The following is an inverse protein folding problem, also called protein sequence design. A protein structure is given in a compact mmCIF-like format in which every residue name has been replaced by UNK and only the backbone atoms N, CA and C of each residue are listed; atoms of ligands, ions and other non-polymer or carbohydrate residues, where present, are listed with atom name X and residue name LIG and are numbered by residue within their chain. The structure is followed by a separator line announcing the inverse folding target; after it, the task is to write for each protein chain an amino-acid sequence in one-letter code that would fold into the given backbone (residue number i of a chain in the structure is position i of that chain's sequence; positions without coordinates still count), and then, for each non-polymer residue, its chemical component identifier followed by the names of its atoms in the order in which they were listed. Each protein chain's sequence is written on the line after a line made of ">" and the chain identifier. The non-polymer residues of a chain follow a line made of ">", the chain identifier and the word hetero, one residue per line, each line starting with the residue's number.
data_IF_388243937100
#
_entry.id   IF_388243937100
#
_cell.length_a   1.000
_cell.length_b   1.000
_cell.length_c   1.000
_cell.angle_alpha   90.00
_cell.angle_beta   90.00
_cell.angle_gamma   90.00
#
_symmetry.space_group_name_H-M   'P 1'
#
loop_
_entity.id
_entity.type
_entity.pdbx_description
1 polymer ?
#
# COMPACT_ATOMS: atom_id res chain seq x y z
N UNK A 1 13.50 31.22 -2.96
CA UNK A 1 11.82 31.60 -3.77
C UNK A 1 12.24 32.71 -4.58
N UNK A 2 11.09 32.14 -5.88
CA UNK A 2 11.64 33.07 -7.14
C UNK A 2 9.49 33.33 -7.40
N UNK A 3 9.70 34.40 -7.74
CA UNK A 3 8.38 34.81 -8.44
C UNK A 3 8.27 34.29 -9.64
N UNK A 4 7.55 33.35 -9.92
CA UNK A 4 7.14 33.03 -11.79
C UNK A 4 6.08 33.67 -12.36
N UNK A 5 5.34 34.54 -11.91
CA UNK A 5 4.01 35.00 -12.16
C UNK A 5 3.51 36.01 -11.09
N UNK A 6 2.13 36.71 -11.11
CA UNK A 6 1.85 37.85 -10.25
C UNK A 6 1.06 36.52 -8.65
N UNK A 7 1.00 35.39 -9.02
CA UNK A 7 0.85 34.70 -7.97
C UNK A 7 1.18 33.63 -7.89
N UNK A 8 2.13 33.05 -8.97
CA UNK A 8 2.78 31.60 -8.64
C UNK A 8 4.39 31.96 -8.09
N UNK A 9 4.85 31.28 -7.15
CA UNK A 9 6.32 31.12 -6.84
C UNK A 9 7.01 29.71 -6.80
N UNK A 10 8.03 29.89 -7.17
CA UNK A 10 8.47 28.48 -6.79
C UNK A 10 9.96 28.53 -6.01
N UNK A 11 10.40 27.35 -5.02
CA UNK A 11 11.59 27.29 -5.06
C UNK A 11 12.45 25.75 -4.60
N UNK A 12 13.29 25.83 -4.78
CA UNK A 12 14.23 24.53 -4.66
C UNK A 12 14.49 23.78 -3.29
N UNK A 13 14.10 22.64 -3.80
CA UNK A 13 14.62 21.80 -2.41
C UNK A 13 16.03 21.38 -2.44
N UNK A 14 16.89 21.32 -2.09
CA UNK A 14 18.30 20.71 -2.27
C UNK A 14 18.04 19.33 -2.01
N UNK A 15 18.90 18.83 -3.42
CA UNK A 15 19.45 17.34 -3.35
C UNK A 15 19.22 16.74 -1.91
N UNK A 16 18.64 15.84 -1.64
CA UNK A 16 18.89 14.86 -0.19
C UNK A 16 19.35 13.22 -0.54
N UNK A 17 19.93 12.56 0.05
CA UNK A 17 20.12 11.34 -0.21
C UNK A 17 18.57 10.60 -0.80
N UNK A 18 18.73 9.32 -0.66
CA UNK A 18 17.73 8.59 -1.31
C UNK A 18 17.39 7.66 0.18
N UNK A 19 16.32 7.31 0.21
CA UNK A 19 15.40 7.07 1.60
C UNK A 19 15.37 8.15 2.34
N UNK A 20 15.46 9.59 2.15
CA UNK A 20 15.30 10.78 3.42
C UNK A 20 13.73 10.79 3.13
N UNK A 21 13.19 11.19 4.09
CA UNK A 21 11.81 12.01 3.94
C UNK A 21 12.41 13.28 4.70
N UNK A 22 11.95 14.57 3.36
CA UNK A 22 11.74 15.65 3.39
C UNK A 22 10.74 16.17 4.10
N UNK A 23 10.57 16.95 5.12
CA UNK A 23 9.25 17.87 6.06
C UNK A 23 9.71 19.03 5.15
N UNK A 24 8.60 19.68 4.99
CA UNK A 24 8.48 21.43 4.70
C UNK A 24 7.59 21.56 5.02
N UNK A 25 7.33 23.02 4.82
CA UNK A 25 5.64 24.25 4.73
C UNK A 25 6.00 25.67 4.45
N UNK A 26 5.09 25.88 3.56
CA UNK A 26 5.28 27.51 2.76
C UNK A 26 4.92 28.18 3.68
N UNK A 27 5.56 29.02 3.95
CA UNK A 27 5.42 30.78 4.50
C UNK A 27 5.09 32.05 4.00
N UNK A 28 3.97 32.25 3.44
CA UNK A 28 3.87 33.68 3.34
C UNK A 28 4.16 35.07 4.57
N UNK A 29 4.75 35.78 4.00
CA UNK A 29 4.62 37.37 4.89
C UNK A 29 4.18 38.87 3.90
N UNK A 30 2.91 39.34 4.07
CA UNK A 30 2.75 40.36 4.07
C UNK A 30 3.80 41.97 4.11
N UNK A 31 3.68 43.29 3.37
CA UNK A 31 4.05 44.13 3.72
C UNK A 31 3.75 44.54 5.03
N UNK A 32 2.98 44.28 5.57
CA UNK A 32 2.45 44.66 7.25
C UNK A 32 3.16 43.83 8.16
N UNK A 33 3.92 42.84 7.98
CA UNK A 33 4.15 41.72 8.79
C UNK A 33 3.41 40.53 9.28
N UNK A 34 1.86 40.39 8.55
CA UNK A 34 1.47 39.67 8.56
C UNK A 34 1.86 38.43 7.51
N UNK A 35 1.84 37.41 8.74
CA UNK A 35 2.67 36.31 8.20
C UNK A 35 1.52 35.01 8.04
N UNK A 36 1.39 34.16 6.91
CA UNK A 36 0.75 32.90 6.96
C UNK A 36 1.52 31.53 6.69
N UNK A 37 0.76 30.36 7.28
CA UNK A 37 1.64 28.94 6.78
C UNK A 37 0.62 28.10 5.84
N UNK A 38 1.43 27.11 5.23
CA UNK A 38 0.49 25.91 5.27
C UNK A 38 1.30 24.70 5.34
N UNK A 39 1.03 24.02 5.95
CA UNK A 39 0.21 23.74 6.72
C UNK A 39 -0.24 24.74 7.63
N UNK A 40 -1.03 25.51 8.06
CA UNK A 40 -1.57 26.41 8.91
C UNK A 40 -1.04 26.59 10.64
N UNK A 41 -1.00 25.26 10.92
CA UNK A 41 -0.14 24.84 12.19
C UNK A 41 1.22 24.22 12.07
N UNK A 42 1.98 24.56 10.74
CA UNK A 42 3.30 24.30 10.77
C UNK A 42 4.44 24.52 11.82
N UNK A 43 3.94 25.44 12.50
CA UNK A 43 4.57 25.93 13.34
C UNK A 43 4.94 26.31 14.96
N UNK A 44 3.07 25.56 15.10
CA UNK A 44 2.94 25.08 16.41
C UNK A 44 3.11 24.14 16.27
N UNK A 45 2.35 22.79 15.75
CA UNK A 45 1.87 21.71 15.74
C UNK A 45 2.92 20.75 15.28
N UNK A 46 4.23 20.88 14.79
CA UNK A 46 5.28 20.24 13.80
C UNK A 46 4.28 19.64 12.57
N UNK A 47 2.72 20.15 12.14
CA UNK A 47 2.62 19.55 10.67
C UNK A 47 3.04 20.15 9.66
N UNK A 48 3.65 19.07 8.46
CA UNK A 48 4.77 19.50 7.89
C UNK A 48 4.17 18.28 6.41
N UNK A 49 3.96 19.42 5.32
CA UNK A 49 3.90 18.29 4.06
C UNK A 49 5.41 17.36 4.34
N UNK A 50 4.98 16.09 3.98
CA UNK A 50 6.57 15.50 3.45
C UNK A 50 6.19 14.60 1.90
N UNK A 51 7.53 14.49 1.76
CA UNK A 51 7.77 13.51 0.33
C UNK A 51 8.99 12.54 0.59
N UNK A 52 9.16 11.25 0.36
CA UNK A 52 10.41 10.66 0.43
C UNK A 52 11.37 10.87 -1.24
N UNK A 53 12.40 10.49 -0.98
CA UNK A 53 13.37 10.55 -1.80
C UNK A 53 13.52 9.41 -2.46
N UNK A 54 12.95 9.26 -3.09
CA UNK A 54 12.59 7.52 -4.21
C UNK A 54 13.71 7.27 -5.08
N UNK A 55 14.35 6.09 -4.69
CA UNK A 55 15.64 5.45 -6.11
C UNK A 55 14.16 4.51 -6.72
N UNK A 56 14.09 4.72 -7.86
CA UNK A 56 13.19 4.14 -8.98
C UNK A 56 14.22 2.41 -8.37
N UNK A 57 12.84 1.41 -9.02
CA UNK A 57 13.34 0.59 -9.11
C UNK A 57 13.73 -0.39 -8.32
N UNK A 58 13.52 0.09 -6.69
CA UNK A 58 13.65 -0.61 -5.62
C UNK A 58 12.99 -1.36 -4.55
N UNK A 59 13.09 -1.73 -3.70
CA UNK A 59 11.86 -2.43 -2.75
C UNK A 59 11.32 -1.69 -1.94
N UNK A 60 9.85 -0.91 -2.13
CA UNK A 60 9.31 -0.11 -1.34
C UNK A 60 9.94 -0.15 0.17
N UNK A 61 8.86 -1.74 0.54
CA UNK A 61 8.82 -2.52 1.74
C UNK A 61 8.81 -3.55 1.74
N UNK A 62 9.68 -4.30 2.43
CA UNK A 62 9.88 -5.68 2.84
C UNK A 62 9.72 -6.00 4.21
N UNK A 63 8.82 -6.85 4.70
CA UNK A 63 8.55 -7.57 5.82
C UNK A 63 8.12 -9.26 5.50
N UNK A 64 9.59 -9.61 5.67
CA UNK A 64 9.79 -11.31 5.99
C UNK A 64 9.13 -11.82 7.27
N UNK A 65 8.85 -11.23 8.03
CA UNK A 65 8.31 -11.84 9.70
C UNK A 65 9.88 -12.37 10.02
N UNK A 66 10.85 -12.65 9.37
CA UNK A 66 11.87 -13.85 10.38
C UNK A 66 12.53 -13.16 11.21
N UNK A 67 11.99 -11.96 11.84
CA UNK A 67 11.95 -11.87 13.32
C UNK A 67 11.65 -12.34 14.22
N UNK A 68 10.61 -13.42 13.94
CA UNK A 68 10.18 -14.16 15.02
C UNK A 68 9.15 -13.79 16.43
N UNK A 69 8.71 -14.80 16.70
CA UNK A 69 8.21 -14.60 18.29
C UNK A 69 8.45 -13.41 19.27
N UNK A 70 7.68 -12.35 19.72
CA UNK A 70 8.24 -11.50 20.43
C UNK A 70 8.81 -10.08 20.01
N UNK A 71 8.60 -10.07 18.32
CA UNK A 71 9.17 -8.80 18.13
C UNK A 71 7.80 -8.03 16.88
N UNK A 72 8.52 -6.99 16.85
CA UNK A 72 7.67 -6.16 15.98
C UNK A 72 8.26 -6.37 14.89
N UNK A 73 7.53 -6.95 13.43
CA UNK A 73 7.97 -7.17 12.36
C UNK A 73 8.33 -5.70 11.69
N UNK A 74 9.54 -6.08 11.18
CA UNK A 74 10.47 -4.82 10.24
C UNK A 74 10.53 -5.22 8.94
N UNK A 75 10.54 -3.26 8.25
CA UNK A 75 10.90 -3.37 6.80
C UNK A 75 12.31 -3.57 6.78
N UNK A 76 12.56 -4.53 6.22
CA UNK A 76 14.03 -4.58 5.66
C UNK A 76 14.42 -4.20 4.11
N UNK A 77 13.29 -3.59 3.82
CA UNK A 77 14.20 -2.64 2.70
C UNK A 77 14.51 -1.70 3.14
N UNK A 78 15.49 -1.28 1.79
CA UNK A 78 16.24 0.25 1.59
C UNK A 78 15.77 1.12 2.60
N UNK A 79 14.69 1.32 2.73
CA UNK A 79 13.55 2.49 3.33
C UNK A 79 13.53 2.41 4.76
N UNK A 80 13.74 1.19 5.54
CA UNK A 80 13.43 0.80 6.74
C UNK A 80 11.83 1.56 7.14
N UNK A 81 10.61 1.21 6.87
CA UNK A 81 9.87 1.65 6.82
C UNK A 81 9.49 1.21 8.17
N UNK A 82 8.53 2.21 9.03
CA UNK A 82 8.33 2.15 10.57
C UNK A 82 6.75 1.42 10.61
N UNK A 83 6.77 0.59 10.93
CA UNK A 83 5.49 -0.72 10.90
C UNK A 83 4.57 -0.55 12.26
N UNK A 84 3.29 0.36 12.35
CA UNK A 84 2.44 0.27 13.14
C UNK A 84 2.12 -1.26 13.36
N UNK A 85 1.80 -2.11 14.70
CA UNK A 85 0.86 -3.14 14.78
C UNK A 85 -0.22 -2.66 15.28
N UNK A 86 -1.48 -3.23 14.97
CA UNK A 86 -2.29 -2.88 15.43
C UNK A 86 -3.24 -4.45 16.07
N UNK A 87 -4.09 -4.48 17.20
CA UNK A 87 -4.48 -5.76 17.51
C UNK A 87 -3.21 -6.72 18.13
N UNK A 88 -3.35 -7.68 17.97
CA UNK A 88 -2.28 -8.81 19.06
C UNK A 88 -2.18 -9.83 17.24
N UNK A 89 -1.80 -9.04 16.45
CA UNK A 89 -0.80 -10.44 15.39
C UNK A 89 0.15 -11.25 16.36
N UNK A 90 0.25 -12.45 15.55
CA UNK A 90 1.35 -13.50 16.03
C UNK A 90 1.91 -14.59 15.07
N UNK A 91 2.97 -14.76 15.02
CA UNK A 91 4.02 -15.32 14.31
C UNK A 91 3.57 -16.90 14.33
N UNK A 92 3.29 -17.62 13.08
CA UNK A 92 2.95 -18.59 12.56
C UNK A 92 4.44 -19.73 11.87
N UNK A 93 4.82 -20.51 11.76
CA UNK A 93 6.16 -21.64 11.88
C UNK A 93 5.80 -22.46 10.28
N UNK A 94 4.29 -22.26 10.13
CA UNK A 94 4.42 -22.97 8.82
C UNK A 94 4.19 -22.09 7.60
N UNK A 95 5.04 -21.21 7.25
CA UNK A 95 4.92 -20.27 6.65
C UNK A 95 5.32 -21.29 4.81
N UNK A 96 4.71 -20.02 4.14
CA UNK A 96 4.32 -20.93 2.95
C UNK A 96 6.23 -20.00 2.07
N UNK A 97 6.33 -19.18 2.46
CA UNK A 97 8.23 -18.48 2.51
C UNK A 97 8.55 -18.27 3.47
N UNK A 98 9.83 -18.57 3.70
CA UNK A 98 11.22 -18.30 5.14
C UNK A 98 10.27 -18.88 6.37
N UNK A 99 10.81 -19.16 7.67
CA UNK A 99 10.30 -19.62 8.67
C UNK A 99 9.02 -19.61 8.89
N UNK A 100 8.53 -17.82 9.47
CA UNK A 100 7.45 -17.58 9.79
C UNK A 100 6.67 -16.48 8.86
N UNK A 101 5.13 -16.61 9.26
CA UNK A 101 4.00 -15.91 8.77
C UNK A 101 4.01 -15.09 9.61
N UNK A 102 3.04 -13.81 9.80
CA UNK A 102 2.28 -13.24 10.51
C UNK A 102 1.09 -13.09 10.41
N UNK A 103 0.32 -13.62 11.57
CA UNK A 103 -0.91 -14.35 12.01
C UNK A 103 -1.67 -13.17 12.46
N UNK A 104 -3.36 -12.63 11.59
CA UNK A 104 -3.78 -11.72 11.86
C UNK A 104 -5.27 -11.94 11.98
N UNK A 105 -6.31 -12.07 13.03
CA UNK A 105 -7.48 -12.44 13.50
C UNK A 105 -8.58 -12.27 12.99
N UNK A 106 -8.79 -11.62 11.66
CA UNK A 106 -9.99 -11.63 11.48
C UNK A 106 -11.08 -9.78 12.67
N UNK A 107 -10.27 -9.86 13.43
CA UNK A 107 -11.14 -8.81 13.82
C UNK A 107 -10.85 -7.18 14.56
N UNK A 108 -9.81 -7.30 14.68
CA UNK A 108 -8.40 -5.96 15.05
C UNK A 108 -7.60 -5.82 14.55
N UNK A 109 -6.42 -6.87 14.32
CA UNK A 109 -5.31 -7.03 13.91
C UNK A 109 -5.10 -6.40 12.64
N UNK A 110 -3.85 -6.12 12.33
CA UNK A 110 -3.69 -5.39 11.05
C UNK A 110 -2.43 -4.90 11.42
N UNK A 111 -1.64 -4.39 10.63
CA UNK A 111 -0.44 -3.79 9.91
C UNK A 111 -0.33 -2.84 9.23
N UNK A 112 0.41 -1.09 10.01
CA UNK A 112 0.18 -0.31 8.86
C UNK A 112 1.35 0.45 8.65
N UNK A 113 2.02 0.95 7.19
CA UNK A 113 3.04 1.28 7.03
C UNK A 113 2.35 2.70 6.59
N UNK A 114 2.84 4.11 7.44
CA UNK A 114 2.99 5.37 7.04
C UNK A 114 4.11 5.83 6.96
N UNK A 115 4.18 5.72 5.44
CA UNK A 115 5.58 5.98 5.28
C UNK A 115 5.11 6.73 3.22
N UNK A 116 6.27 7.62 2.84
CA UNK A 116 6.11 8.10 1.20
C UNK A 116 6.23 6.96 0.57
N UNK A 117 7.67 6.04 0.82
CA UNK A 117 7.81 4.84 -0.29
C UNK A 117 7.18 3.87 -0.56
N UNK A 118 5.66 3.73 -0.26
CA UNK A 118 5.02 2.30 -0.33
C UNK A 118 4.17 3.11 -1.46
N UNK A 119 4.04 4.39 -1.64
CA UNK A 119 2.96 5.36 -2.75
C UNK A 119 3.77 5.47 -4.05
N UNK A 120 3.61 4.13 -4.52
CA UNK A 120 3.99 4.70 -6.19
C UNK A 120 3.26 4.43 -7.31
N UNK A 121 3.53 5.41 -7.98
CA UNK A 121 2.49 5.30 -9.25
C UNK A 121 2.18 3.96 -10.48
N UNK A 122 3.48 3.38 -10.49
CA UNK A 122 3.44 2.33 -10.61
C UNK A 122 4.62 1.12 -9.74
N UNK A 123 3.72 -0.04 -10.07
CA UNK A 123 4.39 -0.94 -8.47
C UNK A 123 4.13 -2.41 -9.05
N UNK A 124 5.10 -3.16 -8.03
CA UNK A 124 4.47 -4.29 -8.33
C UNK A 124 4.28 -4.98 -6.35
N UNK A 125 3.60 -5.45 -6.24
CA UNK A 125 3.14 -6.41 -4.79
C UNK A 125 3.24 -7.76 -4.99
N UNK A 126 3.56 -8.06 -4.41
CA UNK A 126 4.20 -9.68 -4.45
C UNK A 126 4.26 -10.09 -2.84
N UNK A 127 3.13 -11.19 -2.53
CA UNK A 127 2.95 -11.74 -0.94
C UNK A 127 2.29 -13.23 -1.04
N UNK A 128 2.48 -13.82 -0.35
CA UNK A 128 1.94 -14.98 0.23
C UNK A 128 0.78 -14.62 1.11
N UNK A 129 -0.27 -15.32 1.16
CA UNK A 129 -1.55 -15.41 1.96
C UNK A 129 -2.03 -16.81 2.43
N UNK A 130 -2.22 -16.87 3.57
CA UNK A 130 -3.51 -18.05 3.69
C UNK A 130 -4.77 -17.87 4.40
N UNK A 131 -6.02 -17.93 4.04
CA UNK A 131 -7.33 -17.34 5.06
C UNK A 131 -7.32 -18.60 5.87
N UNK A 132 -8.11 -18.16 7.23
CA UNK A 132 -8.71 -19.00 7.89
C UNK A 132 -10.47 -19.32 7.57
N UNK A 133 -10.88 -18.68 7.10
CA UNK A 133 -12.29 -18.02 6.39
C UNK A 133 -12.48 -17.68 5.01
N UNK A 134 -13.66 -18.02 4.29
CA UNK A 134 -13.66 -17.31 2.85
C UNK A 134 -14.72 -16.28 3.62
N UNK A 135 -14.71 -15.52 4.11
CA UNK A 135 -16.08 -14.57 4.40
C UNK A 135 -16.36 -13.36 3.85
N UNK A 136 -17.56 -12.58 3.06
CA UNK A 136 -17.56 -12.28 2.43
C UNK A 136 -16.54 -10.74 2.37
N UNK A 137 -16.28 -9.92 1.17
CA UNK A 137 -15.27 -8.97 0.82
C UNK A 137 -14.07 -8.73 1.93
N UNK A 138 -13.03 -9.00 1.62
CA UNK A 138 -11.68 -9.31 2.67
C UNK A 138 -10.54 -8.28 1.66
N UNK A 139 -10.36 -7.15 2.68
CA UNK A 139 -9.16 -6.74 1.60
C UNK A 139 -7.77 -7.41 2.52
N UNK A 140 -7.03 -7.71 1.87
CA UNK A 140 -5.49 -8.22 2.29
C UNK A 140 -4.32 -7.11 2.59
N UNK A 141 -4.26 -6.45 1.05
CA UNK A 141 -3.57 -5.40 1.12
C UNK A 141 -4.05 -3.86 0.46
N UNK A 142 -3.77 -2.48 1.09
CA UNK A 142 -4.27 -1.67 0.64
C UNK A 142 -3.45 -0.37 0.53
N UNK A 143 -3.57 0.71 -0.43
CA UNK A 143 -3.24 1.84 0.09
C UNK A 143 -4.31 2.66 0.16
N UNK A 144 -4.28 3.40 1.17
CA UNK A 144 -5.40 4.95 0.51
C UNK A 144 -5.24 5.54 2.46
N UNK A 145 -6.44 6.36 2.50
CA UNK A 145 -7.06 7.26 2.90
C UNK A 145 -8.01 6.45 3.93
N UNK A 146 -8.22 5.30 3.82
CA UNK A 146 -9.37 4.51 4.35
C UNK A 146 -10.68 4.99 4.80
N UNK A 147 -10.91 6.30 3.34
CA UNK A 147 -12.25 6.49 3.61
C UNK A 147 -13.31 6.05 2.31
N UNK A 148 -12.63 4.78 2.03
CA UNK A 148 -13.00 4.10 0.89
C UNK A 148 -12.67 4.43 -0.08
N UNK A 149 -12.02 5.45 -0.30
CA UNK A 149 -10.75 5.19 -1.70
C UNK A 149 -9.71 4.84 -0.81
N UNK A 150 -8.85 3.37 -1.77
CA UNK A 150 -7.80 3.10 -2.32
C UNK A 150 -7.64 3.44 -3.16
N UNK A 151 -5.91 4.13 -3.28
CA UNK A 151 -5.37 4.08 -4.68
C UNK A 151 -5.18 2.75 -5.06
N UNK A 152 -4.74 1.99 -4.19
CA UNK A 152 -5.01 0.06 -4.77
C UNK A 152 -5.46 -0.48 -3.58
N UNK A 153 -5.91 -1.65 -3.92
CA UNK A 153 -5.98 -3.13 -2.83
C UNK A 153 -5.92 -4.72 -3.86
N UNK A 154 -5.60 -5.29 -2.95
CA UNK A 154 -6.07 -6.69 -3.57
C UNK A 154 -6.89 -7.34 -2.16
N UNK A 155 -7.98 -7.62 -2.89
CA UNK A 155 -8.94 -8.33 -1.86
C UNK A 155 -9.68 -9.40 -2.71
N UNK A 156 -10.09 -10.42 -1.60
CA UNK A 156 -11.30 -11.35 -2.49
C UNK A 156 -12.48 -10.69 -2.16
N UNK A 157 -13.40 -11.10 -3.12
CA UNK A 157 -14.71 -10.81 -3.66
C UNK A 157 -15.87 -12.22 -2.89
N UNK A 158 -16.93 -11.75 -2.25
CA UNK A 158 -17.75 -12.87 -1.86
C UNK A 158 -17.60 -14.09 -2.38
N UNK A 159 -17.47 -14.21 -3.74
CA UNK A 159 -17.58 -15.95 -4.49
C UNK A 159 -16.29 -16.26 -4.26
N UNK A 160 -15.30 -16.27 -3.75
CA UNK A 160 -13.88 -16.28 -3.44
C UNK A 160 -12.80 -16.29 -4.10
N UNK A 161 -12.91 -15.22 -5.22
CA UNK A 161 -12.07 -14.74 -6.33
C UNK A 161 -10.96 -13.73 -5.98
N UNK A 162 -9.51 -13.72 -6.08
CA UNK A 162 -9.17 -12.57 -5.98
C UNK A 162 -9.38 -11.73 -7.05
N UNK A 163 -8.96 -10.27 -6.15
CA UNK A 163 -9.29 -9.29 -7.13
C UNK A 163 -8.28 -7.73 -6.95
N UNK A 164 -8.03 -7.05 -7.70
CA UNK A 164 -7.31 -5.94 -7.73
C UNK A 164 -7.77 -4.88 -8.26
N UNK A 165 -7.79 -3.83 -7.75
CA UNK A 165 -8.03 -2.68 -8.09
C UNK A 165 -7.13 -1.29 -7.55
N UNK A 166 -7.52 -0.32 -8.97
CA UNK A 166 -6.36 0.82 -8.80
C UNK A 166 -6.80 1.80 -9.07
N UNK A 167 -6.93 2.82 -8.72
CA UNK A 167 -7.43 4.60 -9.08
C UNK A 167 -6.55 5.19 -10.01
N UNK A 168 -7.16 4.86 -11.32
CA UNK A 168 -6.53 5.65 -12.73
C UNK A 168 -7.84 6.95 -13.15
N UNK A 169 -7.37 8.05 -13.20
CA UNK A 169 -8.49 8.78 -13.41
C UNK A 169 -8.44 9.37 -14.67
N UNK A 170 -7.60 8.78 -15.27
CA UNK A 170 -7.78 8.92 -17.26
C UNK A 170 -7.81 8.00 -17.72
N UNK A 171 -8.19 6.68 -17.32
CA UNK A 171 -9.08 5.51 -17.94
C UNK A 171 -10.11 5.61 -18.41
N UNK A 172 -10.38 5.15 -19.29
CA UNK A 172 -12.23 5.46 -19.70
C UNK A 172 -12.81 3.92 -18.76
N UNK A 173 -11.81 2.95 -18.21
CA UNK A 173 -12.54 2.25 -17.43
C UNK A 173 -12.71 2.36 -15.68
N UNK A 174 -12.48 3.36 -15.61
CA UNK A 174 -12.03 3.79 -14.69
C UNK A 174 -11.71 2.53 -13.61
N UNK A 175 -11.87 3.17 -11.53
CA UNK A 175 -11.55 2.09 -11.03
C UNK A 175 -12.30 1.06 -10.64
N UNK A 176 -13.61 0.88 -11.04
CA UNK A 176 -15.04 -0.02 -10.58
C UNK A 176 -14.64 -1.13 -11.87
N UNK A 177 -14.09 -0.28 -12.97
CA UNK A 177 -14.05 -1.42 -14.83
C UNK A 177 -12.95 -2.18 -14.60
N UNK A 178 -11.74 -1.51 -13.66
CA UNK A 178 -10.52 -2.04 -13.41
C UNK A 178 -10.77 -3.46 -12.63
N UNK A 179 -11.33 -3.16 -11.61
CA UNK A 179 -11.71 -4.25 -10.54
C UNK A 179 -12.51 -5.07 -11.45
N UNK A 180 -13.67 -5.02 -12.22
CA UNK A 180 -14.06 -5.87 -12.73
C UNK A 180 -13.52 -6.75 -13.57
N UNK A 181 -12.52 -6.50 -14.69
CA UNK A 181 -11.58 -6.98 -15.18
C UNK A 181 -10.23 -7.85 -14.73
N UNK A 182 -9.67 -7.68 -13.58
CA UNK A 182 -8.71 -7.76 -13.13
C UNK A 182 -9.27 -8.67 -11.69
N UNK A 183 -10.66 -9.27 -12.02
CA UNK A 183 -11.20 -10.30 -11.20
C UNK A 183 -10.41 -12.16 -11.66
N UNK A 184 -10.08 -12.80 -10.86
CA UNK A 184 -9.87 -13.85 -11.56
C UNK A 184 -11.00 -15.23 -11.19
N UNK A 185 -10.72 -15.60 -12.17
CA UNK A 185 -11.94 -16.93 -12.66
C UNK A 185 -11.21 -18.12 -11.10
N UNK A 186 -10.18 -18.22 -10.78
CA UNK A 186 -9.87 -19.47 -9.93
C UNK A 186 -10.53 -18.71 -8.54
N UNK A 187 -10.98 -19.97 -7.56
CA UNK A 187 -11.75 -19.92 -6.34
C UNK A 187 -10.66 -19.96 -5.33
N UNK A 188 -10.48 -19.66 -4.73
CA UNK A 188 -9.13 -20.20 -3.30
C UNK A 188 -10.17 -20.54 -2.49
N UNK A 189 -9.55 -21.42 -1.76
CA UNK A 189 -9.54 -22.05 -0.46
C UNK A 189 -9.44 -21.79 0.56
N UNK A 190 -9.79 -21.50 1.89
CA UNK A 190 -9.45 -21.55 3.13
C UNK A 190 -8.29 -22.54 3.75
N UNK A 191 -7.72 -22.13 4.24
CA UNK A 191 -6.27 -22.86 4.78
C UNK A 191 -5.32 -23.85 3.69
N UNK A 192 -5.11 -22.97 3.22
CA UNK A 192 -4.31 -22.91 1.74
C UNK A 192 -3.60 -21.68 1.52
N UNK A 193 -2.23 -22.49 0.97
CA UNK A 193 -1.26 -21.09 0.78
C UNK A 193 -1.33 -20.82 -0.74
N UNK A 194 -1.26 -19.78 -0.75
CA UNK A 194 -1.36 -19.04 -2.05
C UNK A 194 -0.54 -18.06 -2.62
N UNK A 195 0.86 -17.53 -3.39
CA UNK A 195 1.11 -16.51 -3.95
C UNK A 195 0.29 -15.57 -5.02
N UNK A 196 0.43 -13.94 -4.71
CA UNK A 196 -0.29 -13.30 -5.49
C UNK A 196 0.55 -12.29 -5.49
N UNK A 197 0.51 -12.09 -7.01
CA UNK A 197 1.48 -10.63 -7.19
C UNK A 197 0.12 -9.87 -8.48
N UNK A 198 0.49 -8.55 -7.97
CA UNK A 198 -0.52 -7.41 -8.60
C UNK A 198 0.71 -6.06 -9.56
N UNK A 199 0.76 -5.89 -10.61
CA UNK A 199 1.24 -5.40 -11.33
C UNK A 199 0.85 -4.09 -11.75
N UNK A 200 1.20 -2.69 -11.55
CA UNK A 200 1.13 -1.89 -12.08
C UNK A 200 1.59 -0.79 -12.94
N UNK A 201 1.53 -1.17 -14.00
CA UNK A 201 2.50 0.49 -14.60
C UNK A 201 1.78 1.63 -15.62
N UNK A 202 2.19 2.20 -16.15
CA UNK A 202 1.49 3.34 -17.00
C UNK A 202 0.83 2.65 -18.14
N UNK A 203 0.99 1.50 -19.00
CA UNK A 203 0.36 0.49 -20.12
C UNK A 203 -0.75 -0.10 -19.77
N UNK A 204 -0.17 -1.28 -18.30
CA UNK A 204 -0.94 -2.46 -18.35
C UNK A 204 -0.93 -2.59 -16.57
N UNK A 205 -2.12 -3.70 -16.31
CA UNK A 205 -2.48 -4.27 -14.94
C UNK A 205 -2.54 -5.55 -15.30
N UNK A 206 -1.67 -6.17 -14.06
CA UNK A 206 -2.07 -7.66 -13.95
C UNK A 206 -1.68 -8.43 -12.54
N UNK A 207 -3.01 -9.52 -12.84
CA UNK A 207 -2.81 -9.73 -11.37
C UNK A 207 -2.15 -11.42 -11.70
N UNK A 208 -1.67 -12.13 -10.57
CA UNK A 208 -1.65 -13.38 -10.72
C UNK A 208 -1.57 -14.02 -9.80
N UNK A 209 -2.27 -15.34 -9.60
CA UNK A 209 -2.14 -16.22 -8.48
C UNK A 209 -1.74 -17.52 -8.77
N UNK A 210 -0.45 -17.98 -7.97
CA UNK A 210 0.29 -19.19 -8.14
C UNK A 210 -0.61 -19.77 -6.42
N UNK A 211 -0.28 -21.52 -6.69
CA UNK A 211 -0.39 -22.15 -5.58
C UNK A 211 0.65 -22.11 -4.44
N UNK A 212 0.62 -23.32 -3.71
CA UNK A 212 2.07 -23.27 -2.49
C UNK A 212 3.10 -23.76 -3.32
N UNK A 213 3.02 -24.31 -4.29
CA UNK A 213 4.18 -24.67 -5.06
C UNK A 213 4.63 -23.90 -6.52
N UNK A 214 4.21 -22.71 -6.42
CA UNK A 214 4.07 -21.55 -7.21
C UNK A 214 4.33 -21.94 -8.68
N UNK A 215 2.98 -22.74 -9.10
CA UNK A 215 2.60 -22.75 -10.19
C UNK A 215 1.52 -22.37 -10.15
N UNK A 216 1.78 -21.12 -11.22
CA UNK A 216 0.31 -20.59 -11.91
C UNK A 216 -1.27 -21.20 -12.21
N UNK A 217 -1.59 -20.39 -11.64
CA UNK A 217 -3.39 -20.75 -11.33
C UNK A 217 -3.98 -20.22 -12.17
N UNK A 218 -3.83 -18.88 -12.45
CA UNK A 218 -4.71 -18.07 -12.53
C UNK A 218 -4.23 -16.59 -12.78
N UNK A 219 -4.08 -15.99 -14.07
CA UNK A 219 -4.26 -14.32 -14.13
C UNK A 219 -5.50 -13.75 -15.05
N UNK A 220 -5.27 -12.88 -15.11
CA UNK A 220 -6.24 -11.42 -15.70
C UNK A 220 -4.99 -10.48 -15.98
N UNK A 221 -5.02 -9.73 -17.42
CA UNK A 221 -3.94 -9.11 -17.28
C UNK A 221 -4.86 -7.64 -18.62
N UNK A 222 -4.99 -6.71 -18.28
CA UNK A 222 -5.44 -5.56 -18.61
C UNK A 222 -4.49 -4.45 -19.79
N UNK A 223 -4.69 -3.48 -20.75
CA UNK A 223 -4.63 -2.77 -21.12
C UNK A 223 -5.20 -1.86 -20.58
N UNK A 224 -4.31 -0.52 -19.92
CA UNK A 224 -4.73 0.91 -19.02
C UNK A 224 -4.25 2.32 -20.02
N UNK A 225 -4.93 3.00 -19.47
CA UNK A 225 -3.88 4.56 -20.01
C UNK A 225 -3.58 5.47 -18.74
N UNK A 226 -2.54 5.36 -18.72
CA UNK A 226 -1.56 6.39 -17.57
C UNK A 226 -1.27 5.46 -16.14
N UNK A 227 -0.19 5.78 -15.28
CA UNK A 227 -0.32 5.27 -13.71
C UNK A 227 -1.52 5.60 -12.94
N UNK A 228 -1.22 5.10 -11.79
CA UNK A 228 -2.07 5.25 -11.00
C UNK A 228 -2.28 6.85 -10.49
N UNK A 229 -3.39 7.28 -9.82
CA UNK A 229 -3.27 8.66 -9.60
C UNK A 229 -3.17 9.22 -8.19
N UNK A 230 -3.73 8.43 -7.14
CA UNK A 230 -3.50 8.79 -5.91
C UNK A 230 -2.39 8.08 -5.11
N UNK A 231 -1.41 9.12 -4.67
CA UNK A 231 -0.41 8.55 -3.85
C UNK A 231 -0.19 9.12 -2.72
N UNK A 232 -1.49 9.23 -1.72
CA UNK A 232 -1.75 9.71 -0.48
C UNK A 232 -2.35 8.22 0.60
N UNK A 233 -2.42 8.26 1.58
CA UNK A 233 -2.13 7.70 2.82
C UNK A 233 -1.36 6.64 2.86
N UNK A 234 -1.89 5.39 3.86
CA UNK A 234 -1.10 4.44 4.30
C UNK A 234 -0.90 3.16 3.83
N UNK A 235 -0.41 2.70 3.64
CA UNK A 235 -0.04 1.28 3.27
C UNK A 235 -0.50 0.21 4.38
N UNK A 236 -1.35 -0.36 4.02
CA UNK A 236 -2.10 -1.43 5.35
C UNK A 236 -2.53 -2.88 4.71
N UNK A 237 -1.97 -4.04 5.59
CA UNK A 237 -2.13 -5.47 5.49
C UNK A 237 -3.32 -5.92 6.68
N UNK A 238 -4.30 -6.14 5.97
CA UNK A 238 -5.11 -6.57 6.77
C UNK A 238 -6.67 -5.92 7.66
N UNK A 239 -6.77 -4.69 7.40
CA UNK A 239 -7.97 -3.93 6.78
C UNK A 239 -8.55 -3.96 6.10
N UNK A 240 -10.04 -3.66 6.65
CA UNK A 240 -11.18 -3.21 5.44
C UNK A 240 -11.20 -1.69 5.92
N UNK A 241 -11.83 -1.22 5.39
CA UNK A 241 -12.41 0.63 5.03
C UNK A 241 -12.98 0.63 6.39
N UNK A 242 -12.77 1.76 7.02
CA UNK A 242 -13.41 2.21 8.27
C UNK A 242 -13.35 1.30 9.62
N UNK A 243 -12.08 0.36 9.75
CA UNK A 243 -12.49 -0.60 10.75
C UNK A 243 -13.11 -1.68 10.54
N UNK A 244 -14.39 -1.75 9.62
CA UNK A 244 -15.70 -2.70 9.34
C UNK A 244 -15.13 -4.06 8.77
N UNK A 245 -14.19 -4.42 8.61
CA UNK A 245 -13.57 -5.61 8.18
C UNK A 245 -12.22 -6.15 8.63
N UNK A 246 -11.72 -7.28 8.48
CA UNK A 246 -10.48 -7.34 8.63
C UNK A 246 -10.01 -8.90 8.42
N UNK A 247 -8.76 -9.20 7.84
CA UNK A 247 -8.29 -9.99 7.12
C UNK A 247 -8.28 -11.20 8.19
N UNK A 248 -8.62 -12.13 7.91
CA UNK A 248 -8.50 -13.45 9.10
C UNK A 248 -7.40 -14.25 8.45
N UNK A 249 -6.55 -14.39 9.50
CA UNK A 249 -5.53 -15.86 8.15
C UNK A 249 -3.80 -15.37 8.63
N UNK A 250 -3.25 -15.42 7.72
CA UNK A 250 -1.53 -15.60 7.45
C UNK A 250 -0.83 -14.63 6.33
N UNK A 251 -0.21 -13.72 6.14
CA UNK A 251 0.58 -12.99 5.57
C UNK A 251 1.85 -13.49 5.70
N UNK A 252 2.42 -14.13 4.54
CA UNK A 252 4.13 -13.97 4.65
C UNK A 252 4.97 -13.55 3.18
N UNK A 253 6.22 -12.89 3.31
CA UNK A 253 6.89 -12.14 2.53
C UNK A 253 6.46 -11.11 2.07
N UNK A 254 5.90 -9.93 1.98
CA UNK A 254 5.69 -8.81 1.17
C UNK A 254 6.38 -7.91 1.06
#
# INVERSE_FOLDING_TARGET
>A
MTQIDDSLYSAEIPQQPFASIVRYYVSAEDDQGRRRTFPSNAETDSVFLRFGIFQPQTRALHLSFEEGPGHIPQDSSFYGNPVTVWGNPTYFTNSAMGNYAIYLEGEQSYLEVDAPFPASPEFTLDFWFNMDSLESFRRMVSLGTGTGSSNYMVFLMPDSTLTAESSIDNDPIGASGLRDELKLDTRINAGQWYHAIYQLSSDSAWLQLYDANDMLLDEKRLSIIGPATRLDGKFRIGLLYNHTGYFGGYIADI
#
